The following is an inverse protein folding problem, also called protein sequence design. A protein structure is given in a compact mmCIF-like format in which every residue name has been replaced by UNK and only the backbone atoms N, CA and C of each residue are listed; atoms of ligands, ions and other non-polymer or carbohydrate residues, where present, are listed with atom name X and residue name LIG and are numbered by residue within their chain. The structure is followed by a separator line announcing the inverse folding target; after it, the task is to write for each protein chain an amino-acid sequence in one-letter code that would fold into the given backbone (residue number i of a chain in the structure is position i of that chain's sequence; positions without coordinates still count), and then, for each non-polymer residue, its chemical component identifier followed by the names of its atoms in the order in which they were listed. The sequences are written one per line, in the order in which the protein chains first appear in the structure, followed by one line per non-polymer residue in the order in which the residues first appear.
data_IF_042494141465
#
_entry.id   IF_042494141465
#
_cell.length_a   1.000
_cell.length_b   1.000
_cell.length_c   1.000
_cell.angle_alpha   90.00
_cell.angle_beta   90.00
_cell.angle_gamma   90.00
#
_symmetry.space_group_name_H-M   'P 1'
#
loop_
_entity.id
_entity.type
_entity.pdbx_description
1 polymer ?
#
# COMPACT_ATOMS: atom_id res chain seq x y z
N UNK A 1 -18.30 16.79 17.01
CA UNK A 1 -17.47 16.60 15.93
C UNK A 1 -17.88 17.52 14.81
N UNK A 2 -17.70 19.28 14.63
CA UNK A 2 -17.84 19.89 14.52
C UNK A 2 -18.28 20.02 12.60
N UNK A 3 -19.43 20.12 12.45
CA UNK A 3 -19.86 20.26 11.09
C UNK A 3 -19.31 20.82 9.92
N UNK A 4 -18.40 22.40 10.20
CA UNK A 4 -17.79 22.86 9.23
C UNK A 4 -16.36 22.20 8.79
N UNK A 5 -16.04 21.09 9.67
CA UNK A 5 -14.59 20.31 9.47
C UNK A 5 -15.70 19.34 8.64
N UNK A 6 -16.19 18.23 8.76
CA UNK A 6 -17.08 17.87 7.89
C UNK A 6 -16.81 18.02 6.72
N UNK A 7 -17.61 19.59 6.22
CA UNK A 7 -17.62 20.24 5.55
C UNK A 7 -16.39 20.90 4.57
N UNK A 8 -15.76 21.14 5.28
CA UNK A 8 -13.85 21.54 5.05
C UNK A 8 -13.54 19.96 3.97
N UNK A 9 -13.56 18.58 4.83
CA UNK A 9 -12.89 17.80 4.31
C UNK A 9 -13.70 17.56 3.35
N UNK A 10 -15.16 17.23 2.98
CA UNK A 10 -15.52 16.97 2.15
C UNK A 10 -15.51 17.88 0.62
N UNK A 11 -15.29 19.23 0.49
CA UNK A 11 -14.62 19.86 -0.10
C UNK A 11 -13.60 19.81 -0.90
N UNK A 12 -12.53 19.60 0.37
CA UNK A 12 -11.07 19.62 0.17
C UNK A 12 -10.93 18.01 -0.90
N UNK A 13 -11.75 17.00 -0.46
CA UNK A 13 -11.94 15.70 -1.37
C UNK A 13 -12.70 15.86 -2.59
N UNK A 14 -13.43 17.00 -2.76
CA UNK A 14 -14.33 16.91 -4.26
C UNK A 14 -13.65 18.18 -5.04
N UNK A 15 -12.87 18.93 -4.79
CA UNK A 15 -11.68 19.93 -5.14
C UNK A 15 -10.49 19.19 -5.50
N UNK A 16 -10.13 17.84 -4.88
CA UNK A 16 -8.89 17.28 -5.39
C UNK A 16 -8.98 16.19 -6.38
N UNK A 17 -10.59 15.63 -6.32
CA UNK A 17 -10.96 14.81 -7.72
C UNK A 17 -11.17 15.57 -8.64
N UNK A 18 -12.10 17.08 -8.39
CA UNK A 18 -12.43 17.94 -9.50
C UNK A 18 -10.63 18.52 -10.11
N UNK A 19 -9.55 18.26 -9.39
CA UNK A 19 -8.64 19.12 -10.04
C UNK A 19 -7.82 17.56 -10.36
N UNK A 20 -8.31 16.37 -10.10
CA UNK A 20 -7.80 15.54 -11.20
C UNK A 20 -8.45 15.17 -12.36
N UNK A 21 -9.19 15.37 -12.56
CA UNK A 21 -10.19 15.39 -13.83
C UNK A 21 -10.06 16.33 -15.10
N UNK A 22 -9.19 17.66 -14.31
CA UNK A 22 -8.66 18.89 -15.54
C UNK A 22 -7.45 18.91 -15.68
N UNK A 23 -6.36 17.72 -15.06
CA UNK A 23 -5.43 17.70 -15.51
C UNK A 23 -4.90 16.43 -16.67
N UNK A 24 -5.53 15.41 -17.09
CA UNK A 24 -5.53 14.58 -17.79
C UNK A 24 -4.39 13.33 -17.16
N UNK A 25 -4.33 13.12 -15.72
CA UNK A 25 -2.71 12.60 -15.58
C UNK A 25 -3.18 11.18 -15.85
N UNK A 26 -1.90 10.22 -15.50
CA UNK A 26 -2.54 8.75 -16.26
C UNK A 26 -2.74 8.16 -14.67
N UNK A 27 -3.75 7.77 -14.78
CA UNK A 27 -4.54 6.61 -13.15
C UNK A 27 -3.77 5.45 -13.22
N UNK A 28 -3.10 5.40 -13.93
CA UNK A 28 -2.26 4.32 -14.24
C UNK A 28 -1.56 4.04 -13.71
N UNK A 29 -1.10 2.53 -12.91
CA UNK A 29 0.36 2.32 -12.32
C UNK A 29 1.62 2.31 -13.02
N UNK A 30 2.26 2.71 -13.39
CA UNK A 30 3.12 2.57 -14.21
C UNK A 30 3.97 1.33 -14.10
N UNK A 31 4.42 0.58 -14.98
CA UNK A 31 4.80 -0.86 -14.82
C UNK A 31 4.71 -1.95 -13.72
N UNK A 32 2.93 -1.55 -13.55
CA UNK A 32 2.25 -2.44 -12.90
C UNK A 32 1.50 -2.87 -13.91
N UNK A 33 2.09 -4.07 -15.10
CA UNK A 33 1.44 -4.90 -15.68
C UNK A 33 0.77 -6.33 -14.87
N UNK A 34 -0.09 -7.03 -15.96
CA UNK A 34 -0.05 -8.63 -15.20
C UNK A 34 0.58 -9.18 -15.40
N UNK A 35 1.10 -9.49 -16.09
CA UNK A 35 2.66 -10.19 -16.60
C UNK A 35 3.98 -9.73 -15.13
N UNK A 36 4.00 -8.62 -15.18
CA UNK A 36 5.56 -8.03 -14.00
C UNK A 36 4.35 -8.21 -12.90
N UNK A 37 3.63 -8.07 -12.27
CA UNK A 37 2.59 -8.46 -11.33
C UNK A 37 2.47 -10.12 -11.19
N UNK A 38 2.41 -11.16 -11.59
CA UNK A 38 2.55 -12.13 -11.88
C UNK A 38 4.03 -12.91 -11.72
N UNK A 39 5.10 -12.04 -12.22
CA UNK A 39 6.62 -12.42 -11.89
C UNK A 39 6.51 -11.90 -10.57
N UNK A 40 6.46 -11.03 -10.02
CA UNK A 40 6.46 -9.94 -8.52
C UNK A 40 6.22 -11.01 -7.35
N UNK A 41 4.87 -11.47 -7.30
CA UNK A 41 4.69 -12.44 -6.64
C UNK A 41 4.53 -13.92 -7.28
N UNK A 42 5.22 -14.42 -7.94
CA UNK A 42 5.74 -15.86 -8.21
C UNK A 42 4.90 -16.47 -8.31
N UNK A 43 3.02 -15.95 -9.00
CA UNK A 43 2.01 -16.50 -9.37
C UNK A 43 1.88 -17.31 -10.76
N UNK A 44 1.15 -18.16 -10.76
CA UNK A 44 0.23 -18.77 -11.48
C UNK A 44 -0.85 -18.01 -12.19
N UNK A 45 -0.22 -17.60 -13.44
CA UNK A 45 -1.22 -16.52 -14.58
C UNK A 45 -2.03 -17.44 -15.16
N UNK A 46 -3.42 -17.48 -15.06
CA UNK A 46 -4.38 -17.98 -15.90
C UNK A 46 -5.10 -16.95 -17.02
N UNK A 47 -5.68 -16.85 -17.83
CA UNK A 47 -6.57 -15.96 -18.66
C UNK A 47 -5.94 -15.56 -20.28
N UNK A 48 -6.76 -14.85 -21.17
CA UNK A 48 -6.04 -14.51 -22.71
C UNK A 48 -4.41 -13.83 -22.03
N UNK A 49 -3.48 -14.30 -23.52
CA UNK A 49 -2.02 -13.72 -23.28
C UNK A 49 -1.99 -12.20 -23.35
N UNK A 50 -2.81 -12.04 -24.51
CA UNK A 50 -2.94 -10.05 -24.78
C UNK A 50 -2.80 -9.34 -23.41
N UNK A 51 -3.94 -9.78 -22.55
CA UNK A 51 -4.16 -8.81 -21.28
C UNK A 51 -2.82 -9.16 -20.53
N UNK A 52 -1.82 -9.98 -20.41
CA UNK A 52 -0.66 -9.72 -19.70
C UNK A 52 -0.02 -8.52 -19.73
N UNK A 53 -0.20 -7.77 -21.10
CA UNK A 53 0.48 -6.48 -20.93
C UNK A 53 -0.55 -5.07 -20.46
N UNK A 54 -2.06 -5.36 -20.05
CA UNK A 54 -2.61 -4.52 -19.83
C UNK A 54 -1.84 -4.00 -18.41
N UNK A 55 -1.88 -2.77 -17.84
CA UNK A 55 -1.30 -2.13 -16.74
C UNK A 55 -2.57 -1.95 -15.46
N UNK A 56 -2.25 -1.90 -14.47
CA UNK A 56 -3.34 -2.05 -13.44
C UNK A 56 -3.92 -0.18 -13.39
N UNK A 57 -4.75 0.07 -12.58
CA UNK A 57 -5.02 1.20 -12.48
C UNK A 57 -5.11 1.38 -11.43
N UNK A 58 -5.84 0.33 -10.30
CA UNK A 58 -5.20 0.55 -8.85
C UNK A 58 -5.05 -1.16 -8.08
N UNK A 59 -4.91 -1.77 -6.79
CA UNK A 59 -4.60 -2.77 -6.35
C UNK A 59 -5.90 -2.59 -4.81
N UNK A 60 -6.68 -3.26 -4.53
CA UNK A 60 -7.53 -3.43 -3.89
C UNK A 60 -7.99 -4.86 -3.27
N UNK A 61 -8.54 -4.86 -1.45
CA UNK A 61 -8.78 -6.01 -1.20
C UNK A 61 -10.66 -6.03 -0.84
N UNK A 62 -10.96 -4.75 -0.77
CA UNK A 62 -12.14 -4.08 -0.27
C UNK A 62 -12.99 -4.17 -1.86
N UNK A 63 -14.16 -5.50 -2.27
CA UNK A 63 -14.75 -6.09 -3.50
C UNK A 63 -15.62 -4.62 -3.69
N UNK A 64 -16.09 -3.75 -2.57
CA UNK A 64 -16.63 -2.55 -2.92
C UNK A 64 -16.08 -1.24 -3.37
N UNK A 65 -14.52 -0.96 -3.21
CA UNK A 65 -13.80 -0.14 -3.84
C UNK A 65 -12.62 -0.99 -5.09
N UNK A 66 -13.67 -1.77 -5.96
CA UNK A 66 -13.01 -2.09 -7.37
C UNK A 66 -13.17 -0.83 -8.18
N UNK A 67 -11.96 -0.69 -8.70
CA UNK A 67 -11.84 0.28 -10.08
C UNK A 67 -12.05 -0.52 -11.47
N UNK A 68 -12.43 0.32 -12.12
CA UNK A 68 -12.26 -0.66 -13.53
C UNK A 68 -10.65 -0.50 -13.73
N UNK A 69 -10.03 -1.14 -14.73
CA UNK A 69 -8.86 -1.76 -14.88
C UNK A 69 -8.32 -1.85 -13.86
N UNK A 70 -8.81 -2.26 -12.42
CA UNK A 70 -7.85 -2.84 -11.31
C UNK A 70 -7.85 -4.01 -11.10
N UNK A 71 -7.01 -4.69 -10.35
CA UNK A 71 -7.02 -5.88 -9.52
C UNK A 71 -7.08 -5.92 -7.96
N UNK A 72 -8.34 -7.27 -8.11
CA UNK A 72 -9.05 -7.30 -7.29
C UNK A 72 -8.47 -8.60 -6.40
N UNK A 73 -7.52 -8.49 -4.90
CA UNK A 73 -6.81 -9.82 -4.44
C UNK A 73 -7.99 -10.14 -3.06
N UNK A 74 -8.29 -11.32 -3.57
CA UNK A 74 -9.27 -12.04 -2.67
C UNK A 74 -8.60 -12.62 -1.21
N UNK A 75 -8.59 -12.10 -0.68
CA UNK A 75 -7.93 -12.54 0.99
C UNK A 75 -9.05 -13.49 1.65
N UNK A 76 -8.92 -14.74 2.47
CA UNK A 76 -9.81 -15.35 3.16
C UNK A 76 -9.56 -14.94 4.55
N UNK A 77 -10.38 -13.64 5.14
CA UNK A 77 -10.41 -13.49 6.29
C UNK A 77 -10.87 -14.21 7.23
N UNK A 78 -10.43 -14.09 8.78
CA UNK A 78 -11.53 -15.18 9.92
C UNK A 78 -13.05 -15.09 9.54
N UNK A 79 -13.64 -13.77 8.70
CA UNK A 79 -15.12 -14.10 9.18
C UNK A 79 -15.76 -14.42 7.58
N UNK A 80 -14.99 -13.96 6.84
CA UNK A 80 -15.09 -13.45 5.08
C UNK A 80 -14.66 -14.17 4.27
N UNK A 81 -15.13 -14.68 3.55
CA UNK A 81 -13.80 -15.18 2.29
C UNK A 81 -14.04 -14.72 1.02
N UNK A 82 -12.86 -13.66 0.71
CA UNK A 82 -12.82 -13.21 -0.42
C UNK A 82 -13.15 -13.03 -1.64
N UNK A 83 -12.97 -14.89 -2.27
CA UNK A 83 -13.45 -15.44 -3.29
C UNK A 83 -14.62 -15.50 -3.59
N UNK A 84 -15.64 -15.15 -2.61
CA UNK A 84 -17.22 -15.20 -2.64
C UNK A 84 -17.16 -14.18 -3.31
N UNK A 85 -16.64 -13.07 -3.58
CA UNK A 85 -16.66 -11.79 -3.82
C UNK A 85 -15.99 -11.61 -5.54
N UNK A 86 -15.34 -12.46 -5.98
CA UNK A 86 -14.42 -12.45 -7.44
C UNK A 86 -15.29 -12.34 -8.45
N UNK A 87 -16.68 -13.31 -8.35
CA UNK A 87 -17.32 -12.47 -9.86
C UNK A 87 -18.22 -11.48 -9.84
N UNK A 88 -18.09 -10.65 -8.93
CA UNK A 88 -18.87 -9.21 -8.31
C UNK A 88 -17.22 -8.32 -8.89
N UNK A 89 -16.56 -8.87 -8.18
CA UNK A 89 -15.10 -8.01 -8.86
C UNK A 89 -15.16 -7.54 -10.45
N UNK A 90 -14.93 -8.90 -10.79
CA UNK A 90 -15.29 -8.70 -12.93
C UNK A 90 -16.72 -7.53 -13.07
N UNK A 91 -17.39 -8.25 -12.77
CA UNK A 91 -18.65 -7.24 -13.42
C UNK A 91 -18.43 -5.52 -12.95
N UNK A 92 -17.80 -5.29 -11.73
CA UNK A 92 -17.39 -4.11 -10.96
C UNK A 92 -16.25 -3.61 -11.75
N UNK A 93 -15.49 -4.15 -12.64
CA UNK A 93 -14.80 -3.80 -13.66
C UNK A 93 -13.24 -3.99 -13.21
N UNK A 94 -12.92 -4.95 -12.64
CA UNK A 94 -11.82 -5.39 -12.25
C UNK A 94 -10.94 -6.21 -13.36
N UNK A 95 -9.78 -5.80 -13.93
CA UNK A 95 -9.17 -6.42 -14.95
C UNK A 95 -8.83 -8.06 -14.63
N UNK A 96 -8.11 -8.17 -13.46
CA UNK A 96 -7.99 -9.28 -13.27
C UNK A 96 -8.02 -9.87 -11.72
N UNK A 97 -8.55 -10.84 -11.25
CA UNK A 97 -8.83 -11.05 -9.96
C UNK A 97 -7.09 -11.63 -9.38
N UNK A 98 -7.09 -11.99 -8.02
CA UNK A 98 -5.71 -12.75 -7.11
C UNK A 98 -6.06 -13.79 -6.25
N UNK A 99 -6.25 -15.26 -6.19
CA UNK A 99 -6.74 -15.64 -4.66
C UNK A 99 -5.51 -16.82 -4.51
N UNK A 100 -5.95 -17.17 -3.64
CA UNK A 100 -5.06 -18.81 -3.29
C UNK A 100 -6.04 -20.11 -3.97
N UNK A 101 -6.55 -19.91 -4.16
CA UNK A 101 -7.41 -20.88 -4.73
C UNK A 101 -7.53 -21.04 -6.03
N UNK A 102 -7.68 -22.02 -6.84
CA UNK A 102 -7.81 -21.92 -8.86
C UNK A 102 -8.53 -20.83 -9.31
N UNK A 103 -8.62 -20.96 -10.23
CA UNK A 103 -9.80 -19.85 -10.99
C UNK A 103 -10.78 -20.44 -11.36
N UNK A 104 -11.99 -20.19 -11.37
CA UNK A 104 -13.02 -21.39 -12.06
C UNK A 104 -13.59 -20.58 -13.23
N UNK A 105 -13.15 -19.93 -13.94
CA UNK A 105 -13.52 -19.35 -14.71
C UNK A 105 -12.08 -18.72 -15.64
N UNK A 106 -11.56 -20.24 -16.86
CA UNK A 106 -10.25 -19.61 -16.96
C UNK A 106 -10.29 -18.74 -17.91
N UNK A 107 -11.19 -18.22 -18.67
CA UNK A 107 -11.20 -17.39 -19.92
C UNK A 107 -11.11 -15.92 -19.50
N UNK A 108 -11.25 -15.49 -17.82
CA UNK A 108 -10.89 -14.20 -17.53
C UNK A 108 -8.82 -14.28 -16.89
N UNK A 109 -8.75 -13.05 -17.35
CA UNK A 109 -7.43 -12.99 -16.24
C UNK A 109 -6.81 -13.26 -14.96
N UNK A 110 -6.42 -13.57 -13.93
CA UNK A 110 -6.69 -14.54 -13.00
C UNK A 110 -5.24 -14.36 -12.74
N UNK A 111 -4.57 -14.47 -11.28
CA UNK A 111 -3.23 -14.87 -10.81
C UNK A 111 -3.48 -16.02 -9.40
N UNK A 112 -3.17 -16.99 -9.71
CA UNK A 112 -3.32 -17.84 -8.04
C UNK A 112 -1.85 -17.73 -7.71
N UNK A 113 -1.70 -17.52 -6.40
CA UNK A 113 -0.85 -17.08 -5.68
C UNK A 113 -0.94 -18.09 -4.10
N UNK A 114 0.23 -18.48 -3.93
CA UNK A 114 0.63 -19.21 -2.39
C UNK A 114 -0.48 -18.69 -1.38
N UNK A 115 0.07 -17.23 -0.77
CA UNK A 115 -0.49 -16.29 0.01
C UNK A 115 -0.72 -15.23 -0.72
N UNK A 116 -2.01 -14.91 -0.32
CA UNK A 116 -2.34 -12.78 -1.15
C UNK A 116 -1.93 -12.14 0.08
N UNK A 117 -2.04 -12.09 1.37
CA UNK A 117 -1.13 -11.49 2.21
C UNK A 117 0.60 -11.62 1.73
N UNK A 118 1.24 -12.06 1.92
CA UNK A 118 2.84 -12.53 0.81
C UNK A 118 2.54 -11.55 -0.40
N UNK A 119 1.53 -11.84 -1.57
CA UNK A 119 1.47 -11.43 -2.89
C UNK A 119 1.17 -9.89 -2.26
N UNK A 120 0.31 -9.04 -1.84
CA UNK A 120 0.37 -7.55 -1.40
C UNK A 120 1.51 -7.48 -1.15
N UNK A 121 2.37 -7.59 -0.52
CA UNK A 121 3.80 -7.31 0.54
C UNK A 121 4.94 -7.25 -0.95
N UNK A 122 4.88 -8.52 -1.90
CA UNK A 122 5.68 -8.26 -2.86
C UNK A 122 5.32 -7.99 -3.95
N UNK A 123 4.41 -7.36 -3.90
CA UNK A 123 3.79 -6.55 -5.34
C UNK A 123 3.78 -5.03 -4.55
N UNK A 124 3.62 -4.59 -3.44
CA UNK A 124 4.06 -3.27 -2.61
C UNK A 124 5.29 -3.17 -2.66
N UNK A 125 6.38 -3.93 -2.46
CA UNK A 125 8.37 -4.05 -2.79
C UNK A 125 8.36 -3.70 -4.22
N UNK A 126 7.66 -4.41 -4.98
CA UNK A 126 8.03 -4.22 -6.79
C UNK A 126 8.02 -3.12 -7.41
N UNK A 127 6.43 -2.55 -6.62
CA UNK A 127 6.02 -1.11 -7.05
C UNK A 127 6.57 0.08 -6.75
N UNK A 128 7.51 0.04 -5.60
CA UNK A 128 7.99 0.88 -4.27
C UNK A 128 8.93 1.04 -5.19
N UNK A 129 9.95 0.14 -6.20
CA UNK A 129 11.04 -0.23 -6.94
C UNK A 129 10.80 0.47 -7.54
N UNK A 130 9.84 0.80 -8.42
CA UNK A 130 9.52 1.35 -9.65
C UNK A 130 9.74 3.24 -9.29
N UNK A 131 9.32 3.34 -8.02
CA UNK A 131 9.11 4.84 -7.95
C UNK A 131 10.14 5.68 -7.53
N UNK A 132 10.58 6.38 -7.93
CA UNK A 132 11.92 7.08 -7.42
C UNK A 132 11.63 8.74 -6.83
N UNK A 133 10.63 8.94 -6.01
CA UNK A 133 10.02 9.26 -4.83
C UNK A 133 10.56 9.76 -3.79
N UNK A 134 11.04 10.78 -2.83
CA UNK A 134 11.26 10.43 -1.76
C UNK A 134 10.50 9.87 -0.36
N UNK A 135 10.94 9.48 0.49
CA UNK A 135 9.62 8.95 1.12
C UNK A 135 10.40 8.99 2.48
N UNK A 136 10.03 9.43 3.49
CA UNK A 136 9.75 9.69 5.24
C UNK A 136 8.92 8.46 5.53
N UNK A 137 9.64 7.31 5.96
CA UNK A 137 9.50 6.67 7.35
C UNK A 137 9.27 7.03 8.69
N UNK A 138 7.72 6.90 9.21
CA UNK A 138 7.78 7.16 10.67
C UNK A 138 7.52 6.13 11.50
N UNK A 139 8.22 6.27 12.51
CA UNK A 139 7.20 4.78 13.89
C UNK A 139 7.82 5.07 14.73
N UNK A 140 7.24 4.51 16.09
CA UNK A 140 7.65 4.81 17.60
C UNK A 140 6.44 4.21 18.11
N UNK A 141 6.54 4.54 19.49
CA UNK A 141 5.57 3.88 20.45
C UNK A 141 4.31 4.74 20.78
N UNK A 142 4.45 6.12 20.59
CA UNK A 142 3.32 7.03 20.33
C UNK A 142 3.92 8.18 19.48
N UNK A 143 3.29 9.07 19.35
CA UNK A 143 3.25 10.29 18.49
C UNK A 143 3.38 10.02 16.85
N UNK A 144 3.52 8.90 16.22
CA UNK A 144 3.57 8.55 14.93
C UNK A 144 2.45 9.25 13.70
N UNK A 145 1.28 9.29 14.28
CA UNK A 145 0.27 9.87 13.66
C UNK A 145 0.18 11.44 13.25
N UNK A 146 0.58 12.16 14.58
CA UNK A 146 0.69 13.23 14.62
C UNK A 146 1.67 13.84 13.90
N UNK A 147 3.29 13.02 13.90
CA UNK A 147 3.82 13.60 13.61
C UNK A 147 4.48 13.75 11.89
N UNK A 148 3.59 12.15 11.21
CA UNK A 148 3.18 11.86 10.12
C UNK A 148 2.33 13.38 9.39
N UNK A 149 1.47 13.57 10.04
CA UNK A 149 0.35 14.72 9.59
C UNK A 149 1.19 16.42 9.54
N UNK A 150 2.32 16.42 10.87
CA UNK A 150 2.98 17.62 10.70
C UNK A 150 3.76 17.79 9.31
N UNK A 151 4.74 16.31 9.09
CA UNK A 151 5.51 16.10 8.11
C UNK A 151 4.60 16.45 6.63
N UNK A 152 4.01 15.70 6.43
CA UNK A 152 3.06 16.01 5.55
C UNK A 152 2.14 17.15 4.82
N UNK A 153 2.13 18.15 6.15
CA UNK A 153 1.87 19.32 6.15
C UNK A 153 2.59 20.24 6.01
N UNK A 154 3.83 20.50 5.89
CA UNK A 154 4.76 20.99 5.67
C UNK A 154 5.24 20.68 4.17
N UNK A 155 5.58 19.16 3.83
CA UNK A 155 6.21 18.36 2.44
C UNK A 155 4.90 19.41 1.38
N UNK A 156 3.76 19.38 1.83
CA UNK A 156 2.29 19.60 0.96
C UNK A 156 2.40 21.22 0.57
N UNK A 157 3.42 21.74 1.33
CA UNK A 157 3.52 23.50 0.86
C UNK A 157 4.40 23.23 -0.73
N UNK A 158 4.91 22.37 -1.06
CA UNK A 158 6.14 22.82 -2.30
C UNK A 158 5.92 21.12 -2.93
N UNK A 159 5.32 20.28 -2.42
CA UNK A 159 4.97 19.17 -3.14
C UNK A 159 3.72 18.19 -2.73
N UNK A 160 3.79 17.66 -4.06
CA UNK A 160 2.56 16.52 -4.04
C UNK A 160 2.70 15.37 -3.80
N UNK A 161 2.18 15.14 -1.79
CA UNK A 161 2.70 14.58 -1.03
C UNK A 161 1.41 13.98 -0.91
N UNK A 162 2.01 11.91 -0.94
CA UNK A 162 0.71 11.24 -0.12
C UNK A 162 1.35 11.09 0.88
N UNK A 163 0.42 10.46 1.82
CA UNK A 163 0.91 10.28 3.02
C UNK A 163 -0.22 8.86 3.52
N UNK A 164 0.18 8.02 4.63
CA UNK A 164 -0.42 6.91 5.39
C UNK A 164 -1.75 7.75 5.59
N UNK A 165 -3.05 6.75 5.02
CA UNK A 165 -4.61 7.38 5.80
C UNK A 165 -4.83 6.40 6.99
N UNK A 166 -5.44 7.20 8.12
CA UNK A 166 -5.88 6.53 9.00
C UNK A 166 -4.95 5.41 9.40
N UNK A 167 -5.14 4.36 9.73
CA UNK A 167 -4.08 3.53 10.31
C UNK A 167 -3.48 1.94 9.50
N UNK A 168 -3.57 3.07 8.35
CA UNK A 168 -2.97 1.45 7.35
C UNK A 168 -1.58 1.61 7.22
N UNK A 169 -1.06 1.39 8.55
CA UNK A 169 0.40 1.12 9.07
C UNK A 169 1.36 -0.03 9.21
N UNK A 170 0.58 -1.27 9.12
CA UNK A 170 0.55 -2.48 9.02
C UNK A 170 1.24 -3.22 8.07
N UNK A 171 1.53 -4.73 7.83
CA UNK A 171 1.53 -5.06 6.89
C UNK A 171 0.73 -5.35 5.76
N UNK A 172 -0.66 -5.14 5.91
CA UNK A 172 -1.32 -5.28 5.09
C UNK A 172 -1.98 -3.90 4.60
N UNK A 173 -1.99 -2.91 5.38
CA UNK A 173 -2.05 -1.42 5.05
C UNK A 173 -0.68 -0.53 5.01
N UNK A 174 0.30 -0.71 4.76
CA UNK A 174 1.14 -0.38 3.95
C UNK A 174 1.32 -0.30 2.62
N UNK A 175 1.14 -1.88 2.14
CA UNK A 175 1.24 -2.19 0.69
C UNK A 175 0.22 -1.35 0.55
N UNK A 176 -1.15 -1.59 0.57
CA UNK A 176 -2.48 -0.52 0.13
C UNK A 176 -2.04 1.27 0.42
N UNK A 177 -1.01 1.58 0.94
CA UNK A 177 -1.10 3.02 0.73
C UNK A 177 -0.04 3.40 -0.33
N UNK A 178 0.83 2.28 -0.17
CA UNK A 178 1.92 2.67 -1.62
C UNK A 178 1.36 2.08 -3.00
N UNK A 179 0.37 1.70 -3.07
CA UNK A 179 -0.67 0.98 -4.22
C UNK A 179 -1.44 2.59 -4.64
N UNK A 180 -1.47 3.17 -3.58
CA UNK A 180 -2.28 4.89 -4.00
C UNK A 180 -0.98 5.79 -4.74
N UNK A 181 0.08 5.74 -4.47
CA UNK A 181 1.37 6.59 -5.02
C UNK A 181 0.92 6.57 -6.69
N UNK A 182 0.97 7.63 -7.47
CA UNK A 182 0.90 7.44 -8.65
C UNK A 182 1.94 8.89 -9.14
N UNK A 183 2.34 8.68 -10.66
CA UNK A 183 3.29 9.43 -11.26
C UNK A 183 3.39 11.32 -10.95
N UNK A 184 2.38 11.43 -10.54
CA UNK A 184 1.93 13.11 -10.06
C UNK A 184 3.21 13.48 -8.65
N UNK A 185 2.72 12.29 -7.78
CA UNK A 185 3.11 12.30 -6.30
C UNK A 185 4.75 12.41 -6.64
N UNK A 186 5.18 13.71 -5.72
CA UNK A 186 6.79 14.31 -5.71
C UNK A 186 7.55 13.53 -4.13
N UNK A 187 6.37 13.27 -3.59
CA UNK A 187 6.98 12.40 -2.17
C UNK A 187 6.06 11.37 -1.53
N UNK A 188 6.55 10.97 -0.48
CA UNK A 188 5.37 10.10 0.37
C UNK A 188 5.69 10.24 1.79
N UNK A 189 4.52 10.30 3.16
CA UNK A 189 5.51 10.10 4.30
C UNK A 189 4.12 8.62 5.09
N UNK A 190 4.97 7.69 5.07
CA UNK A 190 4.54 6.42 5.37
C UNK A 190 4.33 6.10 6.94
N UNK A 191 3.53 5.68 7.28
CA UNK A 191 3.57 5.40 8.67
C UNK A 191 3.66 3.67 9.08
N UNK A 192 4.77 3.37 9.71
CA UNK A 192 4.67 1.60 10.04
C UNK A 192 4.60 1.60 11.30
N UNK A 193 3.88 0.82 11.91
CA UNK A 193 3.31 0.42 13.25
C UNK A 193 3.53 -0.87 13.34
N UNK A 194 4.51 -1.27 14.63
CA UNK A 194 4.65 -3.31 14.83
C UNK A 194 3.80 -3.47 15.57
N UNK A 195 3.88 -4.57 15.79
CA UNK A 195 3.22 -5.39 17.32
C UNK A 195 4.29 -6.52 17.79
N UNK A 196 5.19 -6.90 17.00
CA UNK A 196 6.13 -7.91 17.31
C UNK A 196 7.25 -7.67 16.58
N UNK A 197 8.72 -8.85 16.93
CA UNK A 197 9.74 -8.56 16.33
C UNK A 197 9.52 -8.93 14.85
N UNK A 198 10.29 -8.36 13.67
CA UNK A 198 10.49 -8.73 12.62
C UNK A 198 10.02 -8.50 11.60
N UNK A 199 8.58 -7.73 12.16
CA UNK A 199 7.66 -6.91 11.50
C UNK A 199 8.48 -5.31 10.95
N UNK A 200 8.79 -4.62 11.60
CA UNK A 200 9.79 -3.57 10.89
C UNK A 200 10.45 -3.98 9.54
N UNK A 201 11.27 -5.11 9.90
CA UNK A 201 12.24 -5.31 8.62
C UNK A 201 11.52 -5.45 7.68
N UNK A 202 10.07 -5.96 7.57
CA UNK A 202 9.33 -6.69 6.18
C UNK A 202 8.68 -4.75 5.83
N UNK A 203 8.26 -4.27 6.50
CA UNK A 203 8.08 -2.80 6.79
C UNK A 203 9.07 -1.67 5.94
N UNK A 204 9.95 -1.97 6.46
CA UNK A 204 11.20 -0.89 6.16
C UNK A 204 11.14 -2.10 4.31
N UNK A 205 11.54 -2.91 4.13
CA UNK A 205 12.15 -3.33 3.09
C UNK A 205 10.96 -2.86 1.94
N UNK A 206 9.49 -3.36 2.35
CA UNK A 206 8.64 -2.88 1.13
C UNK A 206 8.42 -1.17 1.12
N UNK A 207 8.81 -0.25 2.14
CA UNK A 207 7.95 1.13 2.70
C UNK A 207 9.54 1.98 1.69
N UNK A 208 11.14 0.99 1.80
CA UNK A 208 12.27 1.62 1.40
C UNK A 208 12.74 3.21 1.52
N UNK A 209 12.25 3.69 3.03
CA UNK A 209 12.40 4.83 3.09
C UNK A 209 13.78 5.41 3.18
N UNK A 210 13.48 6.58 2.52
CA UNK A 210 14.72 7.47 2.51
C UNK A 210 15.08 8.41 3.60
N UNK A 211 14.18 8.34 4.34
CA UNK A 211 14.66 9.37 5.65
C UNK A 211 13.85 8.44 6.63
N UNK A 212 14.49 7.96 7.66
CA UNK A 212 13.61 7.35 9.01
C UNK A 212 13.38 8.52 10.17
N UNK A 213 12.48 8.86 10.87
CA UNK A 213 11.74 9.16 12.21
C UNK A 213 11.30 8.26 13.27
N UNK A 214 12.31 8.38 14.25
CA UNK A 214 11.33 7.31 15.53
C UNK A 214 11.34 8.39 16.29
N UNK A 215 9.91 8.22 16.74
CA UNK A 215 8.97 9.38 17.46
C UNK A 215 9.70 9.31 19.07
N UNK A 216 9.83 8.13 19.47
CA UNK A 216 10.08 7.90 20.42
C UNK A 216 10.14 5.97 20.83
N UNK A 217 10.88 5.76 22.21
CA UNK A 217 11.01 4.53 22.23
C UNK A 217 9.94 4.27 23.70
N UNK A 218 8.90 4.32 23.57
CA UNK A 218 8.16 3.77 25.18
C UNK A 218 8.36 2.31 25.16
N UNK A 219 7.08 1.81 25.93
CA UNK A 219 6.70 0.50 26.34
C UNK A 219 5.48 -0.01 25.87
N UNK A 220 5.12 0.24 24.54
CA UNK A 220 4.20 -0.38 23.93
C UNK A 220 4.42 -1.67 23.17
N UNK A 221 3.48 -2.61 23.16
CA UNK A 221 3.55 -3.84 23.20
C UNK A 221 4.32 -4.62 23.99
N UNK A 222 4.54 -4.76 24.95
CA UNK A 222 5.16 -5.57 26.07
C UNK A 222 5.06 -7.05 26.02
N UNK A 223 3.95 -7.16 25.51
CA UNK A 223 3.30 -8.83 25.82
C UNK A 223 4.13 -9.44 24.33
N UNK A 224 4.87 -8.90 23.51
CA UNK A 224 5.24 -9.18 22.66
C UNK A 224 6.51 -9.39 22.41
N UNK A 225 7.15 -7.83 22.53
CA UNK A 225 8.47 -7.31 22.47
C UNK A 225 9.34 -7.03 23.91
N UNK A 226 8.85 -7.94 25.11
CA UNK A 226 8.82 -8.04 26.27
C UNK A 226 9.09 -6.67 27.22
N UNK A 227 10.25 -6.05 26.73
CA UNK A 227 10.50 -4.39 27.46
C UNK A 227 11.14 -3.16 26.59
N UNK A 228 11.03 -2.26 27.23
CA UNK A 228 11.79 -1.15 26.64
C UNK A 228 12.91 -1.63 25.15
N UNK A 229 14.07 -2.36 25.88
CA UNK A 229 15.03 -2.66 24.96
C UNK A 229 14.36 -3.67 23.93
N UNK A 230 13.87 -3.96 23.66
CA UNK A 230 12.93 -5.24 22.79
C UNK A 230 12.17 -4.23 22.09
N UNK A 231 11.43 -3.42 22.59
CA UNK A 231 10.91 -2.15 21.36
C UNK A 231 12.01 -1.57 20.41
N UNK A 232 13.13 -0.80 21.52
CA UNK A 232 14.17 -0.60 20.77
C UNK A 232 14.40 -1.22 19.59
N UNK A 233 15.36 -2.72 20.12
CA UNK A 233 15.79 -3.10 18.90
C UNK A 233 14.89 -3.27 17.69
N UNK A 234 13.47 -3.55 18.12
CA UNK A 234 12.12 -3.86 17.13
C UNK A 234 11.86 -2.58 15.93
N UNK A 235 11.81 -1.42 16.69
CA UNK A 235 11.91 0.02 16.22
C UNK A 235 12.71 -0.12 15.19
N UNK A 236 14.28 -0.14 15.94
CA UNK A 236 15.83 0.34 15.04
C UNK A 236 16.08 -0.34 13.76
N UNK A 237 15.14 -1.58 13.66
CA UNK A 237 15.49 -2.36 12.22
C UNK A 237 14.50 -1.46 10.95
N UNK A 238 14.28 -0.12 11.27
CA UNK A 238 13.35 0.52 9.92
C UNK A 238 14.95 1.36 9.13
N UNK A 239 16.04 1.26 9.69
CA UNK A 239 17.21 1.87 8.92
C UNK A 239 17.91 0.16 8.05
N UNK A 240 17.21 -0.69 8.43
CA UNK A 240 18.06 -1.74 7.41
C UNK A 240 17.76 -1.42 5.95
N UNK A 241 16.45 -0.85 5.60
CA UNK A 241 16.46 -0.76 4.31
C UNK A 241 17.26 0.96 3.55
N UNK A 242 18.09 0.83 3.99
CA UNK A 242 19.35 2.31 3.22
C UNK A 242 19.83 1.78 1.84
N UNK A 243 19.02 2.78 1.07
CA UNK A 243 19.51 2.43 0.30
C UNK A 243 20.93 2.56 0.03
N UNK A 244 22.16 1.48 -0.43
CA UNK A 244 23.38 1.72 -0.66
C UNK A 244 23.70 2.44 -1.98
N UNK A 245 23.12 3.81 -2.06
CA UNK A 245 23.94 4.63 -3.16
C UNK A 245 25.35 5.09 -2.19
N UNK A 246 26.39 5.21 -3.00
CA UNK A 246 27.26 5.89 -2.75
C UNK A 246 27.07 7.13 -3.07
N UNK A 247 27.43 8.06 -1.67
CA UNK A 247 27.41 9.56 -1.95
C UNK A 247 28.32 10.12 -3.20
#
# INVERSE_FOLDING_TARGET
MIPELAEYLTNTVSAMLDLRAGKGWNILMKGMTLEAVTQAVKGIYTGPEEAKKSELSAITIDSRQVEKDGLFVAIKGARVDGNTFVPGAYEDGAVCCMSTEPPKDETRPYIQVESCEQALKDMAEFYRSLLEIPVVGITGSVGKTTTKEMIAAVLSREYDTLKTLGNFNNEIGLPLTIFRIREHHEAAVLEMGISDFGEMTRLAKIARPDTCVITNIGTCHLENLGDRDGVLRALSLIHISEPTRPY
#
